data_IF_129176811713
#
_entry.id   IF_129176811713
#
_cell.length_a   1.000
_cell.length_b   1.000
_cell.length_c   1.000
_cell.angle_alpha   90.00
_cell.angle_beta   90.00
_cell.angle_gamma   90.00
#
_symmetry.space_group_name_H-M   'P 1'
#
loop_
_entity.id
_entity.type
_entity.pdbx_description
1 polymer ?
#
# COMPACT_ATOMS: atom_id res chain seq x y z
N UNK A 1 2.76 -33.89 17.31
CA UNK A 1 1.68 -32.46 16.93
C UNK A 1 1.47 -32.18 15.26
N UNK A 2 0.74 -33.00 14.54
CA UNK A 2 0.44 -33.10 13.12
C UNK A 2 -0.16 -31.51 12.87
N UNK A 3 1.05 -30.90 11.92
CA UNK A 3 0.86 -29.43 11.22
C UNK A 3 -0.09 -29.44 10.35
N UNK A 4 -1.20 -28.94 10.52
CA UNK A 4 -2.41 -29.03 9.96
C UNK A 4 -1.90 -27.82 9.16
N UNK A 5 -1.76 -28.57 7.27
CA UNK A 5 -1.78 -27.99 6.63
C UNK A 5 -2.67 -26.48 6.19
N UNK A 6 -2.38 -25.82 5.28
CA UNK A 6 -3.97 -24.72 4.63
C UNK A 6 -4.80 -25.26 4.07
N UNK A 7 -4.42 -26.59 3.47
CA UNK A 7 -5.63 -27.96 2.80
C UNK A 7 -6.55 -28.25 3.77
N UNK A 8 -6.66 -28.76 5.46
CA UNK A 8 -7.11 -28.99 5.88
C UNK A 8 -8.66 -27.96 6.15
N UNK A 9 -8.59 -26.69 6.08
CA UNK A 9 -9.82 -25.80 6.12
C UNK A 9 -10.69 -25.59 4.80
N UNK A 10 -9.86 -26.24 3.57
CA UNK A 10 -11.15 -26.44 2.29
C UNK A 10 -12.51 -26.61 2.62
N UNK A 11 -13.46 -26.54 2.51
CA UNK A 11 -14.86 -27.32 2.62
C UNK A 11 -14.90 -28.22 1.32
N UNK A 12 -13.99 -29.31 1.47
CA UNK A 12 -13.63 -30.36 0.50
C UNK A 12 -14.78 -31.19 0.62
N UNK A 13 -15.95 -31.53 1.54
CA UNK A 13 -16.65 -32.47 1.83
C UNK A 13 -17.50 -32.66 0.21
N UNK A 14 -16.87 -33.61 0.04
CA UNK A 14 -17.25 -34.42 -1.39
C UNK A 14 -16.72 -34.19 -2.48
N UNK A 15 -15.66 -33.66 -2.59
CA UNK A 15 -15.17 -33.21 -4.11
C UNK A 15 -13.77 -33.83 -3.78
N UNK A 16 -14.01 -35.16 -4.12
CA UNK A 16 -13.05 -36.34 -4.16
C UNK A 16 -11.99 -36.46 -5.25
N UNK A 17 -12.00 -35.92 -6.61
CA UNK A 17 -11.07 -35.50 -7.85
C UNK A 17 -10.35 -34.44 -7.48
N UNK A 18 -10.84 -33.39 -6.84
CA UNK A 18 -10.00 -32.13 -6.43
C UNK A 18 -8.62 -32.48 -5.62
N UNK A 19 -9.42 -32.83 -4.33
CA UNK A 19 -8.42 -33.60 -3.01
C UNK A 19 -6.91 -34.64 -3.60
N UNK A 20 -7.53 -35.20 -5.06
CA UNK A 20 -6.61 -36.18 -5.72
C UNK A 20 -5.58 -35.67 -6.25
N UNK A 21 -6.71 -34.56 -7.26
CA UNK A 21 -5.52 -33.33 -7.86
C UNK A 21 -4.60 -32.44 -6.51
N UNK A 22 -5.04 -32.03 -5.80
CA UNK A 22 -3.98 -31.58 -4.74
C UNK A 22 -3.32 -32.35 -4.56
N UNK A 23 -3.14 -33.32 -4.09
CA UNK A 23 -1.98 -34.81 -3.46
C UNK A 23 -1.17 -34.23 -4.49
N UNK A 24 -1.36 -34.63 -6.01
CA UNK A 24 -0.62 -34.63 -6.78
C UNK A 24 0.34 -33.48 -7.05
N UNK A 25 -0.26 -32.08 -6.57
CA UNK A 25 0.31 -30.84 -7.15
C UNK A 25 1.79 -30.72 -5.69
N UNK A 26 2.28 -31.79 -4.89
CA UNK A 26 3.27 -32.25 -4.26
C UNK A 26 4.09 -32.78 -4.68
N UNK A 27 3.65 -33.36 -5.51
CA UNK A 27 4.97 -34.76 -5.89
C UNK A 27 6.09 -33.94 -6.95
N UNK A 28 5.67 -33.07 -7.25
CA UNK A 28 6.98 -32.26 -7.70
C UNK A 28 7.08 -33.26 -9.32
N UNK A 29 6.00 -33.37 -9.64
CA UNK A 29 5.54 -33.94 -11.74
C UNK A 29 5.43 -32.89 -12.25
N UNK A 30 5.90 -32.38 -13.55
CA UNK A 30 5.71 -31.30 -14.46
C UNK A 30 4.65 -32.11 -15.44
N UNK A 31 3.85 -33.27 -15.49
CA UNK A 31 3.08 -33.98 -16.45
C UNK A 31 1.94 -33.58 -16.43
N UNK A 32 1.13 -33.99 -14.69
CA UNK A 32 -0.18 -32.82 -13.98
C UNK A 32 -0.22 -31.49 -14.01
N UNK A 33 1.41 -30.82 -13.99
CA UNK A 33 0.84 -29.69 -14.57
C UNK A 33 0.48 -28.97 -15.87
N UNK A 34 1.21 -29.81 -16.95
CA UNK A 34 0.80 -29.45 -18.73
C UNK A 34 -0.81 -30.05 -18.80
N UNK A 35 -0.94 -31.29 -18.12
CA UNK A 35 -2.11 -31.91 -18.56
C UNK A 35 -3.38 -30.32 -17.72
N UNK A 36 -3.30 -30.27 -16.32
CA UNK A 36 -3.57 -29.12 -15.57
C UNK A 36 -4.00 -27.51 -16.68
N UNK A 37 -2.95 -27.10 -17.01
CA UNK A 37 -2.74 -26.34 -18.20
C UNK A 37 -3.76 -26.01 -19.46
N UNK A 38 -3.27 -27.45 -19.93
CA UNK A 38 -4.18 -27.63 -21.44
C UNK A 38 -5.56 -27.45 -20.87
N UNK A 39 -5.89 -28.07 -19.76
CA UNK A 39 -7.67 -28.13 -19.28
C UNK A 39 -8.52 -26.87 -19.25
N UNK A 40 -7.25 -25.61 -18.32
CA UNK A 40 -7.47 -24.64 -18.30
C UNK A 40 -7.87 -23.81 -19.76
N UNK A 41 -6.93 -23.70 -20.80
CA UNK A 41 -7.19 -23.37 -21.91
C UNK A 41 -8.82 -24.01 -22.74
N UNK A 42 -8.76 -25.73 -22.42
CA UNK A 42 -9.27 -25.85 -23.01
C UNK A 42 -11.29 -25.53 -22.53
N UNK A 43 -11.09 -25.29 -21.27
CA UNK A 43 -12.15 -24.41 -20.60
C UNK A 43 -12.95 -22.90 -20.80
N UNK A 44 -11.54 -22.32 -21.02
CA UNK A 44 -11.71 -20.85 -21.48
C UNK A 44 -11.81 -20.77 -23.02
N UNK A 45 -11.64 -21.91 -23.95
CA UNK A 45 -12.50 -21.92 -25.26
C UNK A 45 -13.61 -22.02 -25.36
N UNK A 46 -14.18 -22.86 -24.63
CA UNK A 46 -15.07 -23.37 -24.34
C UNK A 46 -16.37 -22.93 -23.59
N UNK A 47 -15.86 -21.69 -22.71
CA UNK A 47 -16.85 -20.86 -22.31
C UNK A 47 -17.21 -21.40 -21.35
N UNK A 48 -16.65 -22.79 -20.40
CA UNK A 48 -17.01 -23.88 -19.38
C UNK A 48 -16.42 -23.06 -18.12
N UNK A 49 -15.51 -22.69 -17.82
CA UNK A 49 -14.57 -21.89 -16.99
C UNK A 49 -15.63 -20.90 -16.07
N UNK A 50 -17.31 -20.13 -16.91
CA UNK A 50 -17.77 -19.53 -16.22
C UNK A 50 -18.82 -20.13 -15.75
N UNK A 51 -18.71 -21.41 -15.58
CA UNK A 51 -19.85 -21.84 -15.16
C UNK A 51 -19.09 -22.38 -13.30
N UNK A 52 -18.21 -22.32 -13.13
CA UNK A 52 -16.98 -22.73 -12.21
C UNK A 52 -16.81 -21.87 -11.52
N UNK A 53 -17.06 -22.18 -10.05
CA UNK A 53 -17.09 -21.30 -8.86
C UNK A 53 -15.18 -20.88 -9.09
N UNK A 54 -15.20 -19.69 -8.63
CA UNK A 54 -13.63 -18.87 -8.77
C UNK A 54 -12.54 -19.26 -7.71
N UNK A 55 -13.15 -20.26 -6.94
CA UNK A 55 -12.05 -20.78 -5.90
C UNK A 55 -11.62 -22.01 -6.19
N UNK A 56 -12.32 -22.81 -6.99
CA UNK A 56 -12.18 -23.91 -8.05
C UNK A 56 -10.92 -23.75 -8.83
N UNK A 57 -11.75 -22.53 -10.09
CA UNK A 57 -10.56 -22.14 -11.02
C UNK A 57 -9.42 -21.94 -10.37
N UNK A 58 -9.13 -21.08 -9.17
CA UNK A 58 -7.79 -20.37 -8.70
C UNK A 58 -6.90 -21.59 -8.54
N UNK A 59 -7.88 -22.44 -7.84
CA UNK A 59 -6.83 -23.95 -7.50
C UNK A 59 -5.76 -25.01 -8.47
N UNK A 60 -7.29 -24.57 -9.72
CA UNK A 60 -6.73 -25.66 -10.76
C UNK A 60 -5.40 -24.37 -11.52
N UNK A 61 -5.66 -23.05 -11.40
CA UNK A 61 -4.85 -22.28 -12.33
C UNK A 61 -3.27 -22.66 -11.02
N UNK A 62 -3.09 -23.11 -9.63
CA UNK A 62 -2.47 -23.19 -9.11
C UNK A 62 -1.62 -24.47 -9.16
N UNK A 63 -2.68 -25.74 -9.76
CA UNK A 63 -2.20 -27.23 -10.45
C UNK A 63 -1.74 -26.93 -11.32
N UNK A 64 -1.51 -25.59 -12.37
CA UNK A 64 -1.33 -25.93 -13.54
C UNK A 64 0.22 -25.04 -13.51
N UNK A 65 0.53 -24.60 -12.26
CA UNK A 65 1.91 -23.93 -11.13
C UNK A 65 1.85 -22.40 -12.20
N UNK A 66 0.89 -21.84 -12.65
CA UNK A 66 0.56 -20.13 -12.84
C UNK A 66 0.38 -19.50 -11.47
N UNK A 67 0.46 -18.59 -11.40
CA UNK A 67 -0.02 -17.38 -10.22
C UNK A 67 -1.26 -16.79 -10.68
N UNK A 68 -1.60 -16.56 -12.37
CA UNK A 68 -2.54 -15.58 -12.48
C UNK A 68 -3.12 -16.44 -13.77
N UNK A 69 -4.38 -16.43 -13.99
CA UNK A 69 -4.87 -16.88 -15.02
C UNK A 69 -6.10 -16.02 -15.63
N UNK A 70 -6.25 -15.77 -17.07
CA UNK A 70 -7.62 -14.69 -17.66
C UNK A 70 -8.41 -15.65 -17.96
N UNK A 71 -9.33 -16.59 -16.95
CA UNK A 71 -10.58 -16.59 -17.68
C UNK A 71 -11.65 -15.90 -18.12
N UNK A 72 -12.45 -16.48 -18.80
CA UNK A 72 -13.47 -15.70 -20.06
C UNK A 72 -14.15 -14.22 -19.31
N UNK A 73 -14.49 -14.43 -18.15
CA UNK A 73 -15.16 -13.29 -17.64
C UNK A 73 -14.00 -13.13 -16.36
N UNK A 74 -13.32 -12.96 -16.05
CA UNK A 74 -12.58 -12.70 -14.75
C UNK A 74 -10.83 -13.25 -14.68
N UNK A 75 -10.15 -12.47 -14.57
CA UNK A 75 -8.53 -12.57 -13.88
C UNK A 75 -8.53 -12.80 -12.79
N UNK A 76 -7.50 -14.23 -12.41
CA UNK A 76 -7.86 -15.36 -11.73
C UNK A 76 -6.43 -14.74 -11.07
N UNK A 77 -6.01 -14.64 -9.71
CA UNK A 77 -4.67 -13.85 -9.11
C UNK A 77 -4.70 -15.05 -7.75
N UNK A 78 -3.84 -16.45 -7.60
CA UNK A 78 -3.51 -17.32 -6.87
C UNK A 78 -3.34 -16.34 -5.56
N UNK A 79 -2.06 -14.88 -5.50
CA UNK A 79 -1.71 -14.19 -4.43
C UNK A 79 -2.57 -13.36 -3.86
N UNK A 80 -3.77 -13.02 -4.52
CA UNK A 80 -4.78 -12.17 -3.93
C UNK A 80 -4.90 -12.83 -2.19
N UNK A 81 -4.53 -11.55 -1.57
CA UNK A 81 -4.92 -11.12 -0.03
C UNK A 81 -3.79 -12.24 0.59
N UNK A 82 -2.87 -12.61 0.11
CA UNK A 82 -1.24 -13.27 1.05
C UNK A 82 -0.25 -12.36 1.16
N UNK A 83 0.04 -12.25 2.37
CA UNK A 83 0.98 -11.69 2.75
C UNK A 83 2.31 -12.43 2.03
N UNK A 84 3.63 -10.98 1.39
CA UNK A 84 4.69 -11.58 0.57
C UNK A 84 5.48 -12.56 1.04
N UNK A 85 5.64 -13.57 2.31
CA UNK A 85 6.20 -14.93 2.41
C UNK A 85 5.57 -15.52 2.28
N UNK A 86 3.61 -15.49 2.46
CA UNK A 86 3.27 -16.54 1.64
C UNK A 86 2.79 -16.72 0.18
N UNK A 87 3.30 -15.39 -0.50
CA UNK A 87 3.39 -15.41 -1.73
C UNK A 87 4.51 -16.18 -2.58
N UNK A 88 5.75 -15.53 -1.87
CA UNK A 88 6.81 -16.26 -2.34
C UNK A 88 7.12 -18.09 -2.19
N UNK A 89 6.29 -18.36 -0.48
CA UNK A 89 6.17 -19.23 -0.55
C UNK A 89 5.18 -20.58 -1.56
N UNK A 90 4.33 -19.87 -2.11
CA UNK A 90 3.81 -20.04 -3.57
C UNK A 90 4.51 -19.97 -4.40
N UNK A 91 5.35 -19.36 -4.62
CA UNK A 91 5.79 -19.42 -6.04
C UNK A 91 6.77 -21.12 -6.01
N UNK A 92 7.75 -20.49 -4.45
CA UNK A 92 8.93 -21.74 -4.41
C UNK A 92 7.77 -22.68 -4.84
N UNK A 93 6.58 -23.30 -4.58
CA UNK A 93 6.59 -24.58 -4.59
C UNK A 93 5.30 -25.21 -5.30
N UNK A 94 4.77 -24.07 -6.06
CA UNK A 94 3.60 -24.22 -7.16
C UNK A 94 4.22 -23.72 -8.52
N UNK A 95 4.16 -22.47 -8.27
CA UNK A 95 4.67 -21.74 -9.41
C UNK A 95 5.80 -22.54 -10.36
N UNK A 96 6.82 -22.79 -9.86
CA UNK A 96 7.98 -23.07 -9.92
C UNK A 96 8.23 -23.95 -10.13
N UNK A 97 8.71 -24.93 -10.97
CA UNK A 97 9.11 -26.11 -11.28
C UNK A 97 9.94 -26.78 -9.98
N UNK A 98 9.95 -27.66 -9.52
CA UNK A 98 10.69 -28.63 -8.34
C UNK A 98 12.49 -28.35 -8.89
N UNK A 99 12.64 -28.14 -9.96
CA UNK A 99 13.81 -28.41 -10.36
C UNK A 99 14.55 -27.13 -10.80
N UNK A 100 13.75 -25.86 -10.28
CA UNK A 100 14.03 -24.51 -10.13
C UNK A 100 15.16 -24.33 -8.92
N UNK A 101 15.99 -23.98 -9.27
CA UNK A 101 16.62 -22.64 -7.98
C UNK A 101 16.15 -21.87 -7.15
N UNK A 102 16.43 -21.71 -6.00
CA UNK A 102 15.92 -21.07 -5.19
C UNK A 102 16.10 -19.02 -5.74
N UNK A 103 17.54 -18.84 -6.39
CA UNK A 103 17.11 -17.85 -6.93
C UNK A 103 16.38 -17.80 -8.18
N UNK A 104 16.28 -18.50 -9.28
CA UNK A 104 15.49 -18.35 -10.33
C UNK A 104 13.62 -18.45 -9.29
N UNK A 105 13.58 -19.04 -8.59
CA UNK A 105 12.19 -18.90 -7.73
C UNK A 105 12.49 -17.12 -6.99
N UNK A 106 13.28 -16.97 -6.81
CA UNK A 106 13.39 -15.26 -6.13
C UNK A 106 12.90 -14.11 -7.31
N UNK A 107 13.98 -14.47 -8.33
CA UNK A 107 13.47 -13.84 -9.80
C UNK A 107 12.11 -13.88 -9.75
N UNK A 108 11.43 -15.35 -9.99
CA UNK A 108 10.21 -15.06 -11.00
C UNK A 108 9.33 -14.00 -9.46
N UNK A 109 9.32 -14.29 -8.39
CA UNK A 109 8.92 -13.33 -7.16
C UNK A 109 9.02 -11.97 -6.99
N UNK A 110 10.30 -11.68 -7.90
CA UNK A 110 10.68 -10.21 -7.63
C UNK A 110 9.73 -9.38 -8.86
N UNK A 111 9.59 -10.16 -9.83
CA UNK A 111 8.95 -9.94 -11.13
C UNK A 111 7.42 -9.97 -10.65
N UNK A 112 6.85 -11.06 -10.14
CA UNK A 112 5.58 -10.70 -9.64
C UNK A 112 5.32 -9.80 -8.22
N UNK A 113 6.11 -9.23 -7.74
CA UNK A 113 5.91 -8.37 -6.40
C UNK A 113 5.92 -6.97 -7.43
N UNK A 114 6.38 -6.68 -8.52
CA UNK A 114 6.62 -5.44 -8.78
C UNK A 114 7.55 -4.38 -8.76
N UNK A 115 8.64 -5.40 -8.03
CA UNK A 115 10.23 -4.86 -7.63
C UNK A 115 10.99 -4.31 -8.86
N UNK A 116 10.56 -4.43 -10.47
CA UNK A 116 10.51 -4.05 -11.71
C UNK A 116 9.96 -3.77 -12.52
N UNK A 117 10.82 -2.39 -13.12
CA UNK A 117 9.91 -1.63 -13.53
C UNK A 117 9.40 -1.54 -14.63
N UNK A 118 9.14 -2.41 -15.44
CA UNK A 118 8.56 -3.14 -15.81
C UNK A 118 7.84 -4.31 -16.23
N UNK A 119 7.18 -4.27 -14.59
CA UNK A 119 5.92 -5.53 -14.18
C UNK A 119 5.03 -4.76 -13.85
N UNK A 120 3.81 -5.11 -14.14
CA UNK A 120 2.67 -4.92 -13.39
C UNK A 120 2.47 -6.01 -11.88
N UNK A 121 2.67 -5.53 -10.95
CA UNK A 121 2.79 -6.77 -10.22
C UNK A 121 1.60 -7.50 -9.40
N UNK A 122 1.50 -8.45 -9.30
CA UNK A 122 0.43 -9.08 -8.61
C UNK A 122 0.30 -9.63 -7.48
N UNK A 123 1.79 -9.58 -6.51
CA UNK A 123 1.24 -9.61 -5.58
C UNK A 123 2.32 -8.55 -4.37
N UNK A 124 2.04 -9.25 -3.18
CA UNK A 124 2.65 -7.71 -2.28
C UNK A 124 4.20 -7.92 -2.11
N UNK A 125 4.70 -6.77 -2.13
CA UNK A 125 6.22 -6.66 -2.07
C UNK A 125 6.72 -7.24 -0.82
N UNK A 126 7.96 -7.45 -0.33
CA UNK A 126 8.75 -7.23 0.80
C UNK A 126 8.67 -6.41 1.29
N UNK A 127 7.77 -6.30 2.51
CA UNK A 127 7.53 -4.98 3.62
C UNK A 127 8.46 -5.20 4.59
N UNK A 128 9.20 -4.25 5.24
CA UNK A 128 10.06 -4.14 6.54
C UNK A 128 8.95 -4.77 7.64
N UNK A 129 9.56 -4.97 8.67
CA UNK A 129 8.55 -5.62 10.19
C UNK A 129 8.25 -4.85 10.47
N UNK A 130 8.24 -3.33 10.68
CA UNK A 130 7.14 -2.63 11.34
C UNK A 130 6.19 -2.42 10.58
N UNK A 131 6.00 -2.77 9.32
CA UNK A 131 4.98 -2.39 8.37
C UNK A 131 4.10 -3.37 8.15
N UNK A 132 4.77 -4.96 7.98
CA UNK A 132 4.39 -6.13 8.29
C UNK A 132 3.12 -6.43 8.88
N UNK A 133 3.05 -6.44 9.88
CA UNK A 133 1.89 -6.48 11.29
C UNK A 133 0.48 -5.59 10.50
N UNK A 134 0.64 -4.85 10.01
CA UNK A 134 -0.42 -3.79 9.77
C UNK A 134 -0.98 -3.74 8.15
N UNK A 135 -0.09 -4.93 7.35
CA UNK A 135 -0.09 -4.93 5.97
C UNK A 135 -1.38 -5.27 5.44
N UNK A 136 -1.86 -6.42 6.70
CA UNK A 136 -3.20 -7.34 6.36
C UNK A 136 -4.77 -6.14 6.10
N UNK A 137 -4.03 -4.84 6.46
CA UNK A 137 -5.44 -3.84 6.62
C UNK A 137 -5.01 -3.22 5.16
N UNK A 138 -4.12 -3.02 3.96
CA UNK A 138 -4.10 -2.49 3.04
C UNK A 138 -5.10 -2.93 1.75
N UNK A 139 -6.00 -3.67 2.01
CA UNK A 139 -6.92 -3.73 1.18
C UNK A 139 -7.79 -3.14 1.66
N UNK A 140 -8.26 -2.29 2.96
CA UNK A 140 -8.58 -1.03 3.06
C UNK A 140 -8.22 -0.14 2.12
N UNK A 141 -9.06 -0.02 1.10
CA UNK A 141 -8.61 1.12 0.38
C UNK A 141 -8.41 2.31 1.51
N UNK A 142 -7.76 3.46 0.98
CA UNK A 142 -7.44 4.98 1.45
C UNK A 142 -8.78 5.49 1.23
N UNK A 143 -9.52 4.93 1.92
CA UNK A 143 -10.94 5.17 2.02
C UNK A 143 -10.73 6.43 3.25
N UNK A 144 -9.74 7.53 2.96
CA UNK A 144 -10.00 8.64 3.97
C UNK A 144 -11.08 9.55 3.89
N UNK A 145 -11.71 9.76 2.57
CA UNK A 145 -13.30 10.09 2.50
C UNK A 145 -14.32 9.66 3.57
N UNK A 146 -14.41 8.03 3.55
CA UNK A 146 -15.09 7.49 4.77
C UNK A 146 -14.96 7.43 6.27
N UNK A 147 -13.42 8.05 6.44
CA UNK A 147 -13.33 8.23 8.09
C UNK A 147 -13.18 10.01 7.91
N UNK A 148 -13.24 10.71 7.39
CA UNK A 148 -13.31 12.37 7.62
C UNK A 148 -15.06 12.28 7.44
N UNK A 149 -15.59 11.93 6.49
CA UNK A 149 -17.09 11.85 6.96
C UNK A 149 -17.40 11.76 8.57
N UNK A 150 -16.87 10.55 8.88
CA UNK A 150 -16.89 10.36 10.07
C UNK A 150 -16.59 11.16 11.60
N UNK A 151 -15.62 11.72 11.06
CA UNK A 151 -14.68 12.64 11.84
C UNK A 151 -15.55 13.86 11.78
N UNK A 152 -16.00 14.22 10.92
CA UNK A 152 -17.12 15.50 10.53
C UNK A 152 -18.11 15.40 11.43
N UNK A 153 -18.96 14.02 11.17
CA UNK A 153 -20.07 13.99 12.27
C UNK A 153 -19.70 14.46 13.46
N UNK A 154 -18.89 13.93 14.19
CA UNK A 154 -18.15 13.90 15.81
C UNK A 154 -17.80 15.38 15.94
N UNK A 155 -16.91 16.14 14.99
CA UNK A 155 -17.00 17.19 14.83
C UNK A 155 -18.44 18.23 15.34
N UNK A 156 -19.28 18.08 14.22
CA UNK A 156 -20.55 19.11 14.34
C UNK A 156 -21.17 18.44 15.28
N UNK A 157 -21.64 17.11 15.70
CA UNK A 157 -22.45 16.72 16.90
C UNK A 157 -21.88 17.24 18.38
N UNK A 158 -21.44 18.24 18.66
CA UNK A 158 -20.61 18.49 19.64
C UNK A 158 -19.95 17.25 20.68
N UNK A 159 -19.95 16.33 20.15
CA UNK A 159 -19.42 14.89 20.64
C UNK A 159 -18.04 14.85 21.03
N UNK A 160 -17.07 15.90 20.40
CA UNK A 160 -16.09 16.11 20.26
C UNK A 160 -15.51 16.96 21.62
N UNK A 161 -16.73 17.04 22.47
CA UNK A 161 -16.59 17.68 23.92
C UNK A 161 -16.54 16.65 24.83
N UNK A 162 -16.92 15.58 24.76
CA UNK A 162 -17.13 14.14 25.05
C UNK A 162 -15.57 13.30 25.44
N UNK A 163 -14.84 13.91 23.98
CA UNK A 163 -13.58 12.74 24.05
C UNK A 163 -12.57 13.64 24.57
N UNK A 164 -12.00 13.00 25.55
CA UNK A 164 -10.83 13.55 26.65
C UNK A 164 -9.76 14.00 25.21
N UNK A 165 -8.95 15.65 25.34
CA UNK A 165 -8.11 15.87 24.89
C UNK A 165 -8.39 15.48 22.91
N UNK A 166 -9.60 15.73 22.63
CA UNK A 166 -10.22 15.77 20.80
C UNK A 166 -8.84 16.96 20.44
N UNK A 167 -8.55 18.09 21.00
CA UNK A 167 -7.96 19.31 20.72
C UNK A 167 -6.81 18.32 20.14
N UNK A 168 -6.03 17.92 21.13
CA UNK A 168 -4.71 17.46 21.43
C UNK A 168 -4.37 16.55 20.69
N UNK A 169 -5.69 15.66 20.14
CA UNK A 169 -5.17 14.49 19.23
C UNK A 169 -6.37 14.46 18.25
N UNK A 170 -7.86 13.66 18.30
CA UNK A 170 -8.19 13.57 17.29
C UNK A 170 -8.42 14.35 16.55
N UNK A 171 -8.74 15.76 16.60
CA UNK A 171 -8.44 16.79 15.60
C UNK A 171 -8.06 17.43 14.55
N UNK A 172 -6.35 16.67 15.16
CA UNK A 172 -5.29 16.63 14.20
C UNK A 172 -5.49 15.84 12.94
N UNK A 173 -5.85 14.69 13.43
CA UNK A 173 -6.34 13.58 12.58
C UNK A 173 -7.00 14.35 11.27
N UNK A 174 -8.42 15.16 11.95
CA UNK A 174 -9.35 15.50 10.99
C UNK A 174 -8.45 16.87 10.23
N UNK A 175 -8.31 17.34 10.90
CA UNK A 175 -7.24 18.66 10.24
C UNK A 175 -6.07 18.73 9.17
N UNK A 176 -5.11 17.37 9.15
CA UNK A 176 -4.61 16.42 8.28
C UNK A 176 -5.69 15.86 7.21
N UNK A 177 -6.78 15.29 7.39
CA UNK A 177 -7.64 14.73 6.48
C UNK A 177 -8.47 15.71 5.67
N UNK A 178 -8.77 16.80 6.13
CA UNK A 178 -9.10 17.78 5.55
C UNK A 178 -8.07 18.66 4.67
N UNK A 179 -6.79 19.07 4.88
CA UNK A 179 -5.90 19.32 4.22
C UNK A 179 -5.67 18.14 3.52
N UNK A 180 -5.49 17.20 3.34
CA UNK A 180 -5.29 16.26 2.19
C UNK A 180 -6.33 15.94 1.38
N UNK A 181 -7.70 15.98 1.65
CA UNK A 181 -9.03 16.42 0.80
C UNK A 181 -8.96 17.92 -0.18
N UNK A 182 -8.39 18.79 0.64
CA UNK A 182 -7.93 20.15 -0.78
C UNK A 182 -7.14 19.67 -1.49
N UNK A 183 -5.82 19.43 -0.55
CA UNK A 183 -4.57 18.86 -1.68
C UNK A 183 -5.24 18.06 -3.09
N UNK A 184 -6.22 17.05 -2.78
CA UNK A 184 -6.87 16.44 -3.95
C UNK A 184 -7.52 16.82 -4.96
N UNK A 185 -8.51 17.81 -4.34
CA UNK A 185 -9.29 18.71 -5.06
C UNK A 185 -8.40 19.35 -5.80
N UNK A 186 -7.35 20.23 -5.71
CA UNK A 186 -6.65 21.03 -6.19
C UNK A 186 -5.71 20.33 -7.37
N UNK A 187 -5.08 18.89 -7.23
CA UNK A 187 -4.60 18.17 -8.31
C UNK A 187 -5.56 17.27 -8.82
N UNK A 188 -6.73 17.02 -9.05
CA UNK A 188 -8.19 17.00 -9.73
C UNK A 188 -8.72 17.86 -10.77
N UNK A 189 -8.49 19.60 -9.99
CA UNK A 189 -8.85 20.53 -11.18
C UNK A 189 -7.74 21.49 -11.31
N UNK A 190 -6.61 20.94 -11.65
CA UNK A 190 -5.67 21.49 -12.43
C UNK A 190 -5.11 23.19 -12.53
N UNK A 191 -5.90 23.88 -11.73
CA UNK A 191 -5.71 25.19 -11.20
C UNK A 191 -4.82 25.71 -9.73
N UNK A 192 -3.95 25.52 -9.25
CA UNK A 192 -3.38 26.01 -8.39
C UNK A 192 -3.38 27.31 -8.52
N UNK A 193 -4.72 27.96 -7.62
CA UNK A 193 -5.25 29.48 -7.20
C UNK A 193 -4.49 30.00 -6.35
N UNK A 194 -3.96 31.31 -6.78
CA UNK A 194 -2.31 31.57 -5.17
C UNK A 194 -3.08 31.83 -4.11
N UNK A 195 -4.54 32.26 -4.23
CA UNK A 195 -5.73 32.83 -3.17
C UNK A 195 -5.71 31.43 -2.57
N UNK A 196 -5.68 30.66 -2.45
CA UNK A 196 -6.16 29.10 -2.52
C UNK A 196 -4.56 28.79 -1.37
N UNK A 197 -3.29 28.62 -2.24
CA UNK A 197 -2.05 28.71 -1.39
C UNK A 197 -2.32 29.97 -0.21
N UNK A 198 -2.09 30.85 -0.49
CA UNK A 198 -2.51 32.09 0.66
C UNK A 198 -3.62 31.23 1.68
N UNK A 199 -4.38 31.08 1.74
CA UNK A 199 -5.59 29.96 2.72
C UNK A 199 -5.21 29.03 2.91
N UNK A 200 -4.10 28.38 2.59
CA UNK A 200 -3.62 26.96 3.14
C UNK A 200 -2.57 27.25 4.04
N UNK A 201 -1.55 28.28 3.68
CA UNK A 201 -0.60 28.20 4.58
C UNK A 201 -0.86 28.64 6.22
N UNK A 202 -1.68 29.39 6.32
CA UNK A 202 -1.85 29.16 8.18
C UNK A 202 -2.55 27.89 8.98
N UNK A 203 -3.33 27.36 7.68
CA UNK A 203 -3.67 25.66 8.06
C UNK A 203 -2.81 24.33 8.52
N UNK A 204 -2.15 24.81 7.42
CA UNK A 204 -0.76 23.97 7.31
C UNK A 204 0.38 24.45 8.65
N UNK A 205 0.69 25.65 8.82
CA UNK A 205 1.47 26.00 10.17
C UNK A 205 1.17 26.16 11.33
N UNK A 206 -0.41 26.04 11.32
CA UNK A 206 -1.10 25.29 12.73
C UNK A 206 -1.11 23.88 12.87
N UNK A 207 -1.10 23.04 11.80
CA UNK A 207 -0.99 21.63 11.80
C UNK A 207 0.41 21.82 12.49
N UNK A 208 1.20 22.12 11.68
CA UNK A 208 2.56 21.55 12.42
C UNK A 208 2.98 21.72 13.59
N UNK A 209 2.43 22.98 14.17
CA UNK A 209 2.66 22.91 15.50
C UNK A 209 1.82 21.83 16.46
N UNK A 210 0.74 21.79 15.91
CA UNK A 210 -0.31 20.36 16.51
C UNK A 210 0.06 18.63 16.61
N UNK A 211 1.20 18.70 15.13
CA UNK A 211 1.83 17.76 15.05
C UNK A 211 3.02 17.37 16.11
N UNK A 212 3.69 18.61 15.86
CA UNK A 212 4.60 18.03 17.12
C UNK A 212 4.44 18.02 18.69
N UNK A 213 3.31 18.36 18.96
CA UNK A 213 2.46 18.51 20.54
C UNK A 213 1.46 16.99 20.32
N UNK A 214 1.53 16.16 19.52
CA UNK A 214 0.56 14.95 19.73
C UNK A 214 1.60 14.18 20.55
N UNK A 215 1.12 13.48 21.82
CA UNK A 215 1.08 12.13 22.48
C UNK A 215 1.69 10.88 21.77
N UNK A 216 2.80 10.68 20.98
CA UNK A 216 2.87 9.97 20.50
C UNK A 216 3.32 8.42 22.06
N UNK A 217 2.66 7.56 21.66
CA UNK A 217 2.55 6.69 22.97
C UNK A 217 3.31 5.13 22.59
N UNK A 218 3.28 5.02 21.30
CA UNK A 218 3.99 3.94 20.53
C UNK A 218 4.27 4.58 19.85
N UNK A 219 5.70 3.09 19.37
CA UNK A 219 6.33 3.59 18.43
C UNK A 219 5.51 3.05 16.58
N UNK A 220 4.80 3.15 16.57
CA UNK A 220 3.90 3.21 15.48
C UNK A 220 3.16 4.36 15.38
N UNK A 221 2.68 4.63 16.68
CA UNK A 221 1.84 6.04 16.35
C UNK A 221 2.97 7.60 16.27
N UNK A 222 4.21 7.21 16.81
CA UNK A 222 5.56 7.85 16.16
C UNK A 222 5.75 7.73 14.99
N UNK A 223 5.57 6.44 14.40
CA UNK A 223 5.42 6.20 12.55
C UNK A 223 4.80 7.08 11.73
N UNK A 224 3.79 6.90 12.48
CA UNK A 224 2.47 7.60 11.44
C UNK A 224 2.49 9.30 11.07
N UNK A 225 2.73 9.73 12.68
CA UNK A 225 2.88 11.18 12.93
C UNK A 225 4.26 11.44 11.94
N UNK A 226 5.11 10.96 11.67
CA UNK A 226 6.23 11.07 10.72
C UNK A 226 5.92 11.03 9.40
N UNK A 227 5.74 9.89 8.94
CA UNK A 227 5.01 9.85 7.76
C UNK A 227 3.77 10.81 7.36
N UNK A 228 2.80 11.52 8.17
CA UNK A 228 1.75 12.74 8.35
C UNK A 228 2.78 13.65 7.69
N UNK A 229 3.94 14.09 8.94
CA UNK A 229 4.73 15.32 8.47
C UNK A 229 5.56 15.49 7.11
N UNK A 230 5.90 14.14 7.06
CA UNK A 230 6.57 14.26 5.17
C UNK A 230 5.87 14.69 4.53
N UNK A 231 4.61 14.40 4.39
CA UNK A 231 3.01 14.76 3.84
C UNK A 231 3.35 16.00 3.81
N UNK A 232 2.58 16.45 4.75
CA UNK A 232 2.67 18.06 5.44
C UNK A 232 3.88 18.98 4.35
N UNK A 233 5.25 18.31 4.49
CA UNK A 233 6.24 19.19 4.43
C UNK A 233 6.35 19.42 2.85
N UNK A 234 5.56 18.24 2.30
CA UNK A 234 5.49 18.04 0.60
C UNK A 234 4.33 19.27 0.21
N UNK A 235 3.94 19.34 0.76
CA UNK A 235 2.45 20.33 -0.03
C UNK A 235 2.90 21.74 0.73
N UNK A 236 3.58 21.83 1.78
CA UNK A 236 4.00 23.12 2.15
C UNK A 236 4.84 23.55 0.99
N UNK A 237 5.88 22.69 0.60
CA UNK A 237 6.81 23.22 -0.30
C UNK A 237 6.01 23.39 -1.89
N UNK A 238 4.84 22.78 -1.84
CA UNK A 238 4.05 23.08 -3.40
C UNK A 238 3.49 24.30 -3.18
N UNK A 239 2.83 24.35 -2.13
CA UNK A 239 2.35 25.81 -1.58
C UNK A 239 3.51 27.36 -1.41
N UNK A 240 4.89 27.10 -0.56
CA UNK A 240 5.48 27.80 -1.00
C UNK A 240 6.02 28.63 -1.74
N UNK A 241 6.42 27.75 -2.78
CA UNK A 241 6.79 28.31 -4.41
C UNK A 241 8.51 28.31 -4.11
N UNK A 242 9.53 29.07 -5.00
CA UNK A 242 11.04 28.81 -4.80
C UNK A 242 10.82 30.23 -4.96
N UNK A 243 11.77 30.68 -4.17
CA UNK A 243 12.61 31.63 -3.42
C UNK A 243 13.24 32.34 -2.19
N UNK A 244 13.82 32.96 -1.97
CA UNK A 244 14.62 33.21 -0.62
C UNK A 244 13.89 33.09 1.07
N UNK A 245 12.44 33.67 0.75
CA UNK A 245 11.28 34.01 1.95
C UNK A 245 10.62 32.55 1.83
N UNK A 246 10.74 31.91 0.90
CA UNK A 246 9.97 30.54 1.07
C UNK A 246 11.47 29.41 1.66
N UNK A 247 12.09 29.25 1.32
CA UNK A 247 13.75 28.66 2.45
C UNK A 247 13.38 28.85 3.55
N UNK A 248 13.42 29.87 3.82
CA UNK A 248 13.43 30.55 5.60
C UNK A 248 12.58 29.84 6.37
N UNK A 249 10.94 29.77 5.83
CA UNK A 249 9.78 29.53 6.21
C UNK A 249 9.51 27.89 6.54
N UNK A 250 10.45 27.60 4.95
CA UNK A 250 9.95 26.10 5.04
C UNK A 250 11.49 25.63 6.22
N UNK A 251 12.51 26.07 6.43
CA UNK A 251 13.75 26.02 7.48
C UNK A 251 12.95 26.13 8.80
N UNK A 252 12.26 27.25 9.42
CA UNK A 252 12.01 27.02 10.76
C UNK A 252 10.84 26.02 10.97
N UNK A 253 9.84 25.21 9.85
CA UNK A 253 8.61 24.91 10.27
C UNK A 253 9.59 23.11 9.75
N UNK A 254 10.29 22.67 9.18
CA UNK A 254 11.19 21.72 9.08
C UNK A 254 11.72 21.18 10.71
N UNK A 255 12.62 22.54 11.32
CA UNK A 255 12.94 21.95 12.86
C UNK A 255 11.49 22.18 13.68
N UNK A 256 10.80 22.43 13.40
CA UNK A 256 9.45 22.32 14.43
C UNK A 256 8.65 20.73 14.49
N UNK A 257 8.58 20.06 13.28
CA UNK A 257 7.98 18.90 12.95
C UNK A 257 8.68 17.65 13.60
N UNK A 258 8.18 16.43 14.00
CA UNK A 258 8.92 15.32 14.61
C UNK A 258 8.65 14.38 13.06
N UNK A 259 10.29 14.59 12.78
CA UNK A 259 10.44 13.76 11.43
C UNK A 259 11.86 13.16 11.95
N UNK A 260 12.18 11.53 11.08
CA UNK A 260 13.80 11.60 11.39
C UNK A 260 14.45 11.86 10.84
N UNK A 261 15.88 11.80 11.51
CA UNK A 261 17.13 12.69 11.32
C UNK A 261 17.47 12.98 9.99
N UNK A 262 17.18 11.83 9.35
CA UNK A 262 17.49 11.30 7.87
C UNK A 262 16.85 11.63 6.97
N UNK A 263 15.63 11.84 7.05
CA UNK A 263 14.47 12.81 6.31
C UNK A 263 14.89 14.39 6.45
N UNK A 264 14.40 14.61 7.83
CA UNK A 264 15.12 16.08 8.11
C UNK A 264 16.51 16.38 7.48
N UNK A 265 17.29 15.56 7.28
CA UNK A 265 18.62 16.09 7.06
C UNK A 265 18.03 16.36 5.38
N UNK A 266 18.00 15.17 4.63
CA UNK A 266 17.38 15.12 3.19
C UNK A 266 16.91 16.17 2.90
N UNK A 267 15.64 16.77 2.89
CA UNK A 267 14.82 18.03 3.26
C UNK A 267 15.29 19.46 2.95
N UNK A 268 16.56 19.42 4.11
CA UNK A 268 17.62 20.31 4.82
C UNK A 268 18.55 20.50 3.36
N UNK A 269 18.93 19.53 2.58
CA UNK A 269 20.14 19.58 2.13
C UNK A 269 19.31 20.12 0.74
N UNK A 270 17.99 20.00 0.07
CA UNK A 270 17.06 19.82 -0.82
C UNK A 270 16.95 21.77 -1.14
N UNK A 271 16.55 22.02 0.38
CA UNK A 271 16.00 23.54 0.33
C UNK A 271 17.78 24.23 0.13
N UNK A 272 18.52 23.53 1.17
CA UNK A 272 20.30 24.41 0.72
C UNK A 272 20.33 24.70 -0.55
N UNK A 273 20.24 23.66 -1.29
CA UNK A 273 20.38 23.66 -2.75
C UNK A 273 19.89 24.82 -3.46
N UNK A 274 18.54 24.66 -3.45
CA UNK A 274 17.32 25.18 -3.66
C UNK A 274 17.97 26.90 -3.62
N UNK A 275 18.07 27.08 -2.34
CA UNK A 275 18.46 28.55 -1.92
C UNK A 275 20.24 29.44 -2.40
N UNK A 276 21.00 28.12 -2.60
CA UNK A 276 22.30 28.20 -3.60
C UNK A 276 21.90 28.66 -4.79
N UNK A 277 21.10 28.12 -5.68
CA UNK A 277 20.66 28.03 -7.07
C UNK A 277 19.97 29.50 -7.57
N UNK A 278 19.13 29.70 -6.52
CA UNK A 278 18.36 31.31 -6.67
C UNK A 278 19.71 32.45 -6.58
N UNK A 279 20.19 32.06 -5.45
CA UNK A 279 21.37 33.29 -5.12
C UNK A 279 22.45 33.19 -6.18
N UNK A 280 22.63 31.98 -7.32
CA UNK A 280 23.41 32.24 -7.89
C UNK A 280 22.42 32.81 -9.54
N UNK A 281 21.48 32.58 -9.74
CA UNK A 281 20.41 33.16 -10.35
C UNK A 281 20.02 34.70 -10.60
N UNK A 282 20.35 35.12 -8.85
CA UNK A 282 20.69 37.05 -8.94
C UNK A 282 21.46 37.75 -9.05
N UNK A 283 22.86 36.98 -9.59
CA UNK A 283 24.27 37.77 -9.57
C UNK A 283 24.26 37.27 -11.39
#
# INVERSE_FOLDING_TARGET
MRQTTPFDRLPLAGDHHLALLLAQACMGQDTPRQIMTEQLANWAEGGTDALMSPTRLTLFTLLAGAATHQATHTSLNTCTGLDWRRALALHLWYVCPATATLAEALEEYDKAAGLDKNSTGYCNPPLPPYLATHALRNNMREDHEYLLGYLDQIRAGEQHKQVAGWAAGGGVYSDYLEVNALVSDMTTSQHPTPALLEQLRPRLLTLCSRLNNLQCRTALHRLCVSEMSKKVVGVLRAVVGEGTDATQVLSQQLSSLPLTHDYALAELNLITNHYLTHLAADT
#
